data_IF_572634082698
#
_entry.id   IF_572634082698
#
_cell.length_a   1.000
_cell.length_b   1.000
_cell.length_c   1.000
_cell.angle_alpha   90.00
_cell.angle_beta   90.00
_cell.angle_gamma   90.00
#
_symmetry.space_group_name_H-M   'P 1'
#
loop_
_entity.id
_entity.type
_entity.pdbx_description
1 polymer ?
#
# COMPACT_ATOMS: atom_id res chain seq x y z
N UNK A 1 45.07 -20.84 -29.35
CA UNK A 1 43.06 -20.29 -29.68
C UNK A 1 42.97 -19.52 -28.94
N UNK A 2 42.48 -18.19 -29.11
CA UNK A 2 41.84 -16.92 -28.01
C UNK A 2 40.40 -17.52 -28.23
N UNK A 3 39.45 -17.94 -27.31
CA UNK A 3 38.26 -18.33 -26.90
C UNK A 3 37.95 -18.16 -25.60
N UNK A 4 37.31 -17.44 -24.97
CA UNK A 4 35.76 -16.70 -24.65
C UNK A 4 35.35 -17.18 -23.24
N UNK A 5 35.14 -16.35 -22.57
CA UNK A 5 33.81 -16.60 -21.32
C UNK A 5 33.66 -15.20 -20.80
N UNK A 6 32.74 -14.48 -21.11
CA UNK A 6 31.58 -14.41 -20.50
C UNK A 6 31.59 -13.72 -19.25
N UNK A 7 31.41 -12.37 -19.53
CA UNK A 7 30.86 -11.08 -17.83
C UNK A 7 29.87 -11.86 -18.01
N UNK A 8 29.53 -12.77 -17.15
CA UNK A 8 27.98 -12.70 -16.32
C UNK A 8 27.20 -11.08 -15.79
N UNK A 9 26.79 -10.68 -17.10
CA UNK A 9 25.44 -9.45 -16.11
C UNK A 9 24.47 -9.91 -15.51
N UNK A 10 24.60 -9.92 -14.16
CA UNK A 10 23.73 -10.64 -13.41
C UNK A 10 23.01 -9.11 -13.19
N UNK A 11 21.55 -9.91 -13.84
CA UNK A 11 20.40 -8.99 -13.82
C UNK A 11 19.75 -9.35 -12.80
N UNK A 12 20.58 -7.97 -11.30
CA UNK A 12 19.32 -8.08 -10.29
C UNK A 12 17.98 -7.07 -10.77
N UNK A 13 17.25 -7.42 -11.45
CA UNK A 13 15.98 -6.90 -11.80
C UNK A 13 14.54 -7.14 -11.09
N UNK A 14 14.88 -7.79 -9.53
CA UNK A 14 13.47 -7.71 -8.94
C UNK A 14 13.48 -6.90 -7.90
N UNK A 15 14.73 -5.99 -7.29
CA UNK A 15 14.77 -5.09 -6.19
C UNK A 15 13.88 -3.60 -6.11
N UNK A 16 13.06 -3.35 -7.67
CA UNK A 16 12.57 -1.93 -8.00
C UNK A 16 11.39 -2.00 -7.23
N UNK A 17 10.66 -3.40 -7.10
CA UNK A 17 9.19 -3.48 -6.86
C UNK A 17 9.43 -3.38 -5.50
N UNK A 18 10.14 -4.05 -4.81
CA UNK A 18 9.87 -4.30 -3.61
C UNK A 18 10.23 -2.92 -2.46
N UNK A 19 11.00 -2.27 -3.40
CA UNK A 19 11.62 -0.77 -3.06
C UNK A 19 10.37 0.06 -2.76
N UNK A 20 9.40 0.45 -4.29
CA UNK A 20 8.48 1.08 -4.13
C UNK A 20 7.59 0.73 -2.95
N UNK A 21 6.91 -0.49 -2.41
CA UNK A 21 6.02 -1.11 -1.70
C UNK A 21 6.67 -0.69 -0.39
N UNK A 22 8.00 -0.44 -0.02
CA UNK A 22 8.35 -0.06 1.18
C UNK A 22 8.04 1.07 1.33
N UNK A 23 8.54 1.88 0.40
CA UNK A 23 8.71 3.16 0.57
C UNK A 23 7.51 3.54 0.45
N UNK A 24 6.38 3.03 0.05
CA UNK A 24 4.85 3.62 -0.26
C UNK A 24 4.46 3.05 1.15
N UNK A 25 4.47 2.22 1.96
CA UNK A 25 4.08 1.43 2.93
C UNK A 25 4.62 2.67 4.32
N UNK A 26 5.98 3.01 4.57
CA UNK A 26 6.56 4.07 5.11
C UNK A 26 5.64 5.20 5.32
N UNK A 27 5.30 5.41 4.08
CA UNK A 27 4.42 6.89 3.93
C UNK A 27 3.07 6.81 4.76
N UNK A 28 2.53 5.86 4.03
CA UNK A 28 1.06 5.24 4.83
C UNK A 28 1.03 5.37 6.02
N UNK A 29 2.04 4.63 6.37
CA UNK A 29 2.39 4.31 8.14
C UNK A 29 2.65 5.42 8.96
N UNK A 30 3.95 6.74 7.88
CA UNK A 30 3.75 7.65 9.02
C UNK A 30 3.23 8.93 8.89
N UNK A 31 1.76 8.59 7.84
CA UNK A 31 0.45 9.57 8.56
C UNK A 31 -0.14 8.86 9.69
N UNK A 32 -0.69 7.69 9.41
CA UNK A 32 -1.21 7.04 10.81
C UNK A 32 -0.71 7.06 12.06
N UNK A 33 0.85 7.38 12.06
CA UNK A 33 1.56 6.88 13.34
C UNK A 33 1.78 8.39 14.08
N UNK A 34 1.57 9.32 12.51
CA UNK A 34 1.09 11.23 13.42
C UNK A 34 0.41 11.16 13.91
N UNK A 35 -1.21 11.15 13.08
CA UNK A 35 -2.89 10.96 13.51
C UNK A 35 -2.97 10.45 14.61
N UNK A 36 -2.82 9.30 14.73
CA UNK A 36 -2.88 8.07 16.24
C UNK A 36 -2.05 8.13 17.22
N UNK A 37 -0.56 9.10 16.95
CA UNK A 37 0.31 8.51 18.04
C UNK A 37 0.74 7.40 18.42
N UNK A 38 0.64 6.36 17.49
CA UNK A 38 1.11 5.49 17.31
C UNK A 38 1.99 4.92 18.28
N UNK A 39 2.36 4.07 19.64
CA UNK A 39 3.82 3.42 19.99
C UNK A 39 4.43 2.68 18.98
N UNK A 40 5.52 2.14 19.70
CA UNK A 40 6.40 2.00 18.69
C UNK A 40 6.39 0.61 18.18
N UNK A 41 5.57 -0.21 18.81
CA UNK A 41 5.49 -1.69 18.73
C UNK A 41 3.82 -1.53 17.57
N UNK A 42 3.12 -0.99 18.14
CA UNK A 42 2.27 -0.57 16.88
C UNK A 42 2.18 -0.49 15.45
N UNK A 43 3.69 0.91 15.42
CA UNK A 43 4.06 1.30 13.91
C UNK A 43 4.21 -0.17 13.59
N UNK A 44 5.46 -0.64 14.17
CA UNK A 44 5.66 -1.83 13.26
C UNK A 44 5.19 -2.87 12.74
N UNK A 45 3.76 -2.73 13.65
CA UNK A 45 2.50 -4.04 13.04
C UNK A 45 1.67 -3.52 11.49
N UNK A 46 1.94 -1.72 11.90
CA UNK A 46 0.95 -1.02 10.85
C UNK A 46 1.59 -0.85 9.74
N UNK A 47 2.84 -0.88 9.62
CA UNK A 47 4.44 -1.08 8.73
C UNK A 47 3.87 -2.65 7.90
N UNK A 48 3.93 -3.59 8.74
CA UNK A 48 3.64 -4.76 7.88
C UNK A 48 2.51 -4.51 7.21
N UNK A 49 1.49 -4.77 7.96
CA UNK A 49 0.02 -4.31 7.29
C UNK A 49 -0.23 -3.51 6.06
N UNK A 50 0.61 -2.17 6.18
CA UNK A 50 0.73 -1.26 5.09
C UNK A 50 1.81 -2.01 3.77
N UNK A 51 3.02 -3.08 4.44
CA UNK A 51 3.81 -3.19 3.57
C UNK A 51 2.71 -4.32 2.56
N UNK A 52 2.24 -5.07 3.12
CA UNK A 52 1.40 -6.29 2.20
C UNK A 52 0.73 -5.64 1.71
N UNK A 53 0.04 -4.35 2.07
CA UNK A 53 -1.11 -3.52 1.29
C UNK A 53 -0.70 -2.95 -0.23
N UNK A 54 1.10 -2.28 -0.18
CA UNK A 54 1.78 -1.64 -0.88
C UNK A 54 1.95 -2.62 -1.88
N UNK A 55 2.66 -4.00 -1.54
CA UNK A 55 2.88 -4.87 -2.31
C UNK A 55 1.41 -5.27 -3.32
N UNK A 56 0.39 -5.67 -2.74
CA UNK A 56 -0.58 -5.68 -3.62
C UNK A 56 -1.31 -4.37 -4.89
N UNK A 57 -1.07 -3.05 -4.11
CA UNK A 57 -1.33 -2.41 -4.61
C UNK A 57 -0.23 -1.95 -6.05
N UNK A 58 1.16 -2.57 -5.75
CA UNK A 58 1.99 -2.39 -6.94
C UNK A 58 1.83 -3.39 -8.13
N UNK A 59 1.73 -4.78 -7.65
CA UNK A 59 1.52 -5.48 -8.32
C UNK A 59 0.00 -5.50 -9.33
N UNK A 60 -0.76 -4.89 -9.11
CA UNK A 60 -2.30 -5.03 -9.15
C UNK A 60 -2.22 -3.86 -10.19
N UNK A 61 -1.24 -2.51 -10.37
CA UNK A 61 -0.96 -1.83 -11.29
C UNK A 61 -0.23 -2.50 -12.71
N UNK A 62 0.67 -3.53 -12.31
CA UNK A 62 1.27 -3.85 -13.28
C UNK A 62 0.16 -5.56 -13.68
N UNK A 63 -0.49 -5.65 -13.23
CA UNK A 63 -1.28 -7.00 -13.55
C UNK A 63 -1.85 -6.67 -14.78
N UNK A 64 -2.40 -8.30 -15.80
CA UNK A 64 -3.43 -8.18 -16.60
C UNK A 64 -4.62 -8.73 -16.16
N UNK A 65 -5.19 -7.68 -16.23
CA UNK A 65 -6.77 -7.93 -15.21
C UNK A 65 -7.66 -7.14 -15.87
N UNK A 66 -8.56 -7.50 -15.42
CA UNK A 66 -10.00 -6.25 -15.86
C UNK A 66 -10.54 -5.37 -14.65
N UNK A 67 -10.25 -4.30 -15.25
CA UNK A 67 -11.05 -3.04 -14.17
C UNK A 67 -11.74 -3.41 -13.14
N UNK A 68 -12.65 -4.41 -12.81
CA UNK A 68 -13.61 -4.52 -11.99
C UNK A 68 -12.45 -5.58 -11.47
N UNK A 69 -11.91 -6.63 -11.58
CA UNK A 69 -11.23 -7.76 -11.05
C UNK A 69 -10.48 -6.80 -10.05
N UNK A 70 -9.45 -6.33 -10.98
CA UNK A 70 -8.73 -4.99 -10.05
C UNK A 70 -9.37 -4.21 -8.53
N UNK A 71 -10.57 -4.18 -8.63
CA UNK A 71 -11.06 -3.03 -7.67
C UNK A 71 -11.36 -4.29 -6.60
N UNK A 72 -12.34 -5.32 -7.12
CA UNK A 72 -12.00 -6.19 -6.46
C UNK A 72 -10.95 -6.52 -5.56
N UNK A 73 -10.25 -6.90 -6.15
CA UNK A 73 -8.85 -7.47 -5.26
C UNK A 73 -8.34 -6.37 -4.38
N UNK A 74 -8.60 -4.92 -4.54
CA UNK A 74 -7.91 -3.60 -4.23
C UNK A 74 -9.05 -3.99 -2.61
N UNK A 75 -9.99 -3.66 -2.87
CA UNK A 75 -10.74 -3.25 -1.73
C UNK A 75 -10.60 -5.35 -0.85
N UNK A 76 -10.53 -6.26 -1.39
CA UNK A 76 -10.50 -7.34 -0.42
C UNK A 76 -8.71 -6.86 0.25
N UNK A 77 -7.66 -6.46 -0.54
CA UNK A 77 -6.68 -5.97 0.08
C UNK A 77 -6.79 -5.07 1.47
N UNK A 78 -7.37 -4.00 0.76
CA UNK A 78 -7.88 -3.07 2.20
C UNK A 78 -8.98 -3.30 3.44
N UNK A 79 -9.62 -4.42 3.33
CA UNK A 79 -9.95 -4.60 3.93
C UNK A 79 -9.44 -6.00 4.86
N UNK A 80 -8.51 -6.62 4.79
CA UNK A 80 -7.58 -7.43 5.35
C UNK A 80 -5.89 -6.77 5.89
N UNK A 81 -6.13 -5.56 5.37
CA UNK A 81 -5.32 -4.41 5.99
C UNK A 81 -6.10 -3.95 6.93
N UNK A 82 -7.11 -3.44 7.04
CA UNK A 82 -8.18 -3.01 7.98
C UNK A 82 -8.21 -3.97 9.51
N UNK A 83 -8.53 -4.76 8.78
CA UNK A 83 -8.16 -5.76 10.14
C UNK A 83 -7.26 -6.06 10.88
N UNK A 84 -5.89 -6.14 10.36
CA UNK A 84 -5.01 -6.22 10.96
C UNK A 84 -4.36 -4.61 11.21
N UNK A 85 -4.47 -3.62 11.20
CA UNK A 85 -4.72 -2.60 11.67
C UNK A 85 -5.39 -2.48 13.31
N UNK A 86 -6.73 -2.72 12.31
CA UNK A 86 -7.30 -3.03 14.37
C UNK A 86 -7.52 -3.80 15.05
N UNK A 87 -6.97 -4.85 15.09
CA UNK A 87 -6.31 -5.90 16.03
C UNK A 87 -4.86 -5.10 16.94
N UNK A 88 -4.17 -4.22 16.40
CA UNK A 88 -3.24 -3.57 16.78
C UNK A 88 -3.48 -2.12 17.46
N UNK A 89 -4.43 -1.83 17.62
CA UNK A 89 -5.03 -0.23 17.74
C UNK A 89 -5.73 -0.42 19.03
N UNK A 90 -6.06 0.62 20.13
CA UNK A 90 -6.88 0.85 20.78
C UNK A 90 -7.83 1.16 20.77
N UNK A 91 -9.59 0.73 21.25
CA UNK A 91 -10.47 1.57 20.73
C UNK A 91 -10.82 2.87 20.30
N UNK A 92 -9.96 3.99 20.57
CA UNK A 92 -9.53 5.48 20.99
C UNK A 92 -9.11 5.50 19.46
N UNK A 93 -7.74 4.49 19.19
CA UNK A 93 -7.00 4.61 18.16
C UNK A 93 -8.09 4.72 16.84
N UNK A 94 -8.44 3.19 17.43
CA UNK A 94 -9.51 3.24 15.83
C UNK A 94 -10.38 3.82 15.15
N UNK A 95 -11.17 4.38 16.65
CA UNK A 95 -12.46 5.39 16.05
C UNK A 95 -11.33 6.47 15.25
N UNK A 96 -10.63 7.30 15.67
CA UNK A 96 -10.07 8.06 14.96
C UNK A 96 -9.37 7.35 13.33
N UNK A 97 -8.80 5.87 13.12
CA UNK A 97 -8.60 6.00 11.83
C UNK A 97 -10.00 5.44 11.25
N UNK A 98 -10.87 4.89 11.53
CA UNK A 98 -12.00 5.26 10.79
C UNK A 98 -12.31 6.33 9.96
N UNK A 99 -12.71 7.67 10.89
CA UNK A 99 -12.69 8.66 10.47
C UNK A 99 -11.48 9.63 9.60
N UNK A 100 -10.49 9.00 9.24
CA UNK A 100 -9.50 8.63 8.97
C UNK A 100 -9.12 8.87 7.27
N UNK A 101 -9.85 7.26 7.30
CA UNK A 101 -10.05 6.62 6.21
C UNK A 101 -11.08 6.40 5.61
N UNK A 102 -12.28 7.18 5.75
CA UNK A 102 -13.84 7.23 5.45
C UNK A 102 -13.43 8.68 4.94
N UNK A 103 -12.88 10.22 5.61
CA UNK A 103 -12.24 11.44 5.10
C UNK A 103 -11.38 11.20 3.67
N UNK A 104 -10.41 9.92 3.70
CA UNK A 104 -9.70 9.72 2.60
C UNK A 104 -10.50 9.26 1.58
N UNK A 105 -11.69 8.20 1.90
CA UNK A 105 -12.47 7.59 0.87
C UNK A 105 -12.82 9.07 0.18
N UNK A 106 -13.56 9.82 0.79
CA UNK A 106 -14.48 10.97 0.34
C UNK A 106 -13.35 11.63 -0.42
N UNK A 107 -12.28 12.28 -0.44
CA UNK A 107 -11.35 13.13 -1.28
C UNK A 107 -11.18 12.05 -2.38
N UNK A 108 -11.24 10.84 -2.12
CA UNK A 108 -10.35 10.29 -3.67
C UNK A 108 -11.97 10.12 -4.43
N UNK A 109 -13.21 10.13 -3.99
CA UNK A 109 -14.26 10.52 -4.48
C UNK A 109 -14.70 11.48 -5.24
N UNK A 110 -14.20 12.54 -4.71
CA UNK A 110 -14.39 13.54 -5.10
C UNK A 110 -13.43 14.13 -6.37
N UNK A 111 -12.41 13.95 -5.66
CA UNK A 111 -11.57 13.72 -7.03
C UNK A 111 -11.55 13.11 -8.44
N UNK A 112 -12.26 11.76 -8.44
CA UNK A 112 -12.44 11.43 -9.48
C UNK A 112 -14.03 11.79 -9.95
N UNK A 113 -14.99 12.48 -9.54
CA UNK A 113 -15.83 13.13 -9.83
C UNK A 113 -15.28 14.42 -11.03
N UNK A 114 -14.42 15.03 -10.19
CA UNK A 114 -13.81 16.37 -10.84
C UNK A 114 -13.20 15.78 -12.07
N UNK A 115 -12.06 15.09 -12.00
CA UNK A 115 -11.62 14.48 -13.26
C UNK A 115 -12.74 14.29 -14.41
N UNK A 116 -13.83 13.36 -13.68
CA UNK A 116 -15.08 13.18 -14.83
C UNK A 116 -15.80 14.38 -15.73
N UNK A 117 -16.16 15.38 -14.59
CA UNK A 117 -16.59 16.81 -15.31
C UNK A 117 -15.99 17.66 -15.95
N UNK A 118 -14.25 17.70 -16.08
CA UNK A 118 -13.13 17.67 -16.56
C UNK A 118 -13.05 17.52 -17.93
N UNK A 119 -13.31 15.94 -18.06
CA UNK A 119 -12.88 15.75 -19.18
C UNK A 119 -14.20 15.35 -20.41
#
# INVERSE_FOLDING_TARGET
MRTLLLILSLSLAPLSWAQDADLLAEEMTSLISAELSLAHDQEQKVLEAQTIFAETLISLRDSDGSRREKVKKLRSAAEQRDDRIKAVLTDEQWDKYEILRDEQRQKMRQEMKARKTNS
#
